data_IF_691227284664
#
_entry.id   IF_691227284664
#
_cell.length_a   1.000
_cell.length_b   1.000
_cell.length_c   1.000
_cell.angle_alpha   90.00
_cell.angle_beta   90.00
_cell.angle_gamma   90.00
#
_symmetry.space_group_name_H-M   'P 1'
#
loop_
_entity.id
_entity.type
_entity.pdbx_description
1 polymer ?
#
# COMPACT_ATOMS: atom_id res chain seq x y z
N UNK A 1 -3.37 -6.45 -5.38
CA UNK A 1 -3.27 -7.94 -4.38
C UNK A 1 -4.77 -8.34 -4.20
N UNK A 2 -5.07 -9.71 -4.13
CA UNK A 2 -6.30 -10.83 -4.48
C UNK A 2 -6.64 -10.49 -2.81
N UNK A 3 -8.23 -10.72 -2.82
CA UNK A 3 -8.94 -10.56 -1.57
C UNK A 3 -8.56 -11.84 -0.81
N UNK A 4 -8.53 -12.81 -1.02
CA UNK A 4 -7.88 -13.87 -0.65
C UNK A 4 -6.79 -13.22 0.68
N UNK A 5 -5.90 -12.95 0.06
CA UNK A 5 -4.73 -12.52 0.91
C UNK A 5 -4.85 -11.12 2.17
N UNK A 6 -5.70 -10.17 1.61
CA UNK A 6 -6.32 -9.45 2.59
C UNK A 6 -7.06 -9.52 3.40
N UNK A 7 -8.04 -10.24 3.23
CA UNK A 7 -8.87 -10.96 4.37
C UNK A 7 -7.84 -12.05 5.08
N UNK A 8 -6.76 -12.98 4.69
CA UNK A 8 -6.38 -13.59 5.59
C UNK A 8 -5.39 -12.43 6.30
N UNK A 9 -4.54 -11.63 5.45
CA UNK A 9 -3.97 -10.88 7.00
C UNK A 9 -4.35 -9.76 7.54
N UNK A 10 -5.83 -9.86 7.55
CA UNK A 10 -6.47 -9.02 8.43
C UNK A 10 -7.03 -10.46 9.67
N UNK A 11 -7.61 -11.52 9.29
CA UNK A 11 -7.25 -12.54 10.46
C UNK A 11 -6.15 -12.87 11.23
N UNK A 12 -5.43 -12.21 10.95
CA UNK A 12 -4.05 -12.24 11.40
C UNK A 12 -3.30 -11.17 12.30
N UNK A 13 -4.56 -9.79 12.25
CA UNK A 13 -4.04 -8.40 12.89
C UNK A 13 -2.78 -7.86 12.61
N UNK A 14 -2.25 -8.22 10.91
CA UNK A 14 -1.28 -7.58 10.58
C UNK A 14 -1.29 -6.36 10.35
N UNK A 15 -2.78 -5.54 10.32
CA UNK A 15 -2.55 -4.21 10.07
C UNK A 15 -1.92 -3.63 11.46
N UNK A 16 -2.96 -4.03 12.66
CA UNK A 16 -2.56 -3.23 13.73
C UNK A 16 -1.01 -3.74 14.08
N UNK A 17 -0.18 -4.70 13.10
CA UNK A 17 0.87 -4.96 13.68
C UNK A 17 1.75 -3.37 12.98
N UNK A 18 1.79 -3.92 11.79
CA UNK A 18 2.36 -2.73 10.82
C UNK A 18 1.92 -1.45 11.10
N UNK A 19 0.50 -0.69 11.60
CA UNK A 19 0.58 0.07 12.33
C UNK A 19 1.32 0.90 12.94
N UNK A 20 1.83 0.25 14.01
CA UNK A 20 2.35 0.17 15.02
C UNK A 20 4.20 -0.20 14.63
N UNK A 21 4.35 -0.50 14.05
CA UNK A 21 5.51 -0.65 13.49
C UNK A 21 5.82 0.15 12.97
N UNK A 22 4.91 0.62 11.75
CA UNK A 22 5.23 1.96 10.88
C UNK A 22 5.20 3.18 11.73
N UNK A 23 5.03 3.41 13.05
CA UNK A 23 5.15 4.67 14.00
C UNK A 23 6.70 4.75 14.54
N UNK A 24 7.40 3.69 14.39
CA UNK A 24 8.50 3.44 14.73
C UNK A 24 9.67 4.72 14.17
N UNK A 25 10.40 5.35 14.82
CA UNK A 25 11.63 6.69 14.45
C UNK A 25 12.36 6.11 13.37
N UNK A 26 12.63 4.76 14.09
CA UNK A 26 13.63 4.21 13.55
C UNK A 26 13.77 3.01 12.23
N UNK A 27 12.79 3.44 11.62
CA UNK A 27 12.54 1.87 10.43
C UNK A 27 13.66 2.49 9.47
N UNK A 28 14.05 2.09 8.72
CA UNK A 28 14.82 2.17 7.30
C UNK A 28 13.84 2.47 6.29
N UNK A 29 14.39 3.40 5.61
CA UNK A 29 13.62 4.56 4.22
C UNK A 29 11.96 2.97 3.79
N UNK A 30 13.51 1.94 2.86
CA UNK A 30 12.37 1.59 2.30
C UNK A 30 11.25 0.24 3.14
N UNK A 31 11.78 -0.35 4.31
CA UNK A 31 11.03 -1.09 5.35
C UNK A 31 9.39 -0.01 5.58
N UNK A 32 9.31 1.44 6.10
CA UNK A 32 8.58 2.14 6.32
C UNK A 32 7.79 2.31 4.98
N UNK A 33 8.26 2.90 3.81
CA UNK A 33 7.25 2.88 2.73
C UNK A 33 6.82 1.65 2.58
N UNK A 34 7.28 0.27 2.65
CA UNK A 34 6.77 -1.06 2.01
C UNK A 34 5.23 -1.06 3.15
N UNK A 35 5.79 -0.70 4.81
CA UNK A 35 4.60 -0.92 5.17
C UNK A 35 3.23 -0.25 5.31
N UNK A 36 3.60 1.09 4.51
CA UNK A 36 2.95 2.12 4.28
C UNK A 36 2.00 1.63 3.11
N UNK A 37 2.25 1.00 2.31
CA UNK A 37 1.56 -0.07 0.83
C UNK A 37 1.07 -0.63 1.61
N UNK A 38 1.41 -1.37 2.30
CA UNK A 38 0.66 -2.69 2.69
C UNK A 38 -0.75 -2.22 3.64
N UNK A 39 -0.79 -1.49 4.35
CA UNK A 39 -1.41 -0.43 5.38
C UNK A 39 -2.19 0.36 4.50
N UNK A 40 -2.29 0.88 3.80
CA UNK A 40 -3.26 1.30 2.65
C UNK A 40 -3.97 0.40 1.77
N UNK A 41 -3.78 -0.57 1.21
CA UNK A 41 -4.06 -2.08 0.62
C UNK A 41 -5.15 -2.23 2.17
N UNK A 42 -4.57 -2.66 2.94
CA UNK A 42 -5.57 -3.06 4.18
C UNK A 42 -6.38 -2.05 4.61
N UNK A 43 -6.42 -0.89 4.14
CA UNK A 43 -7.62 0.48 4.46
C UNK A 43 -8.60 0.69 3.68
N UNK A 44 -8.32 0.24 2.45
CA UNK A 44 -8.89 0.86 0.99
C UNK A 44 -9.73 -0.56 0.87
N UNK A 45 -9.78 -1.55 1.55
CA UNK A 45 -11.14 -2.88 1.72
C UNK A 45 -11.60 -3.14 2.55
N UNK A 46 -11.69 -1.93 3.74
CA UNK A 46 -12.53 -1.68 4.83
C UNK A 46 -14.12 -0.99 4.44
N UNK A 47 -13.93 -0.16 3.36
CA UNK A 47 -14.59 0.71 3.44
C UNK A 47 -15.95 -0.07 2.64
N UNK A 48 -15.72 -1.41 1.56
CA UNK A 48 -16.52 -2.23 1.20
C UNK A 48 -17.04 -1.60 -0.02
N UNK A 49 -16.34 -0.54 -0.46
CA UNK A 49 -17.14 0.04 -1.94
C UNK A 49 -16.51 -0.43 -3.51
N UNK A 50 -15.12 -0.98 -2.93
CA UNK A 50 -14.45 -2.46 -4.28
C UNK A 50 -14.95 -3.61 -3.91
N UNK A 51 -16.44 -4.16 -4.45
CA UNK A 51 -16.19 -5.47 -5.00
C UNK A 51 -15.47 -6.18 -5.84
N UNK A 52 -14.53 -6.00 -5.83
CA UNK A 52 -13.40 -6.73 -6.33
C UNK A 52 -12.22 -7.96 -6.04
N UNK A 53 -12.01 -8.92 -6.86
CA UNK A 53 -11.12 -10.04 -5.79
C UNK A 53 -9.39 -9.36 -6.03
N UNK A 54 -9.28 -9.07 -7.26
CA UNK A 54 -7.83 -8.74 -7.58
C UNK A 54 -7.44 -7.01 -7.81
N UNK A 55 -7.26 -6.42 -7.24
CA UNK A 55 -6.98 -4.82 -7.79
C UNK A 55 -6.19 -5.14 -8.62
N UNK A 56 -5.10 -6.10 -9.41
CA UNK A 56 -4.33 -5.99 -10.62
C UNK A 56 -5.27 -6.02 -11.64
N UNK A 57 -6.73 -6.58 -11.55
CA UNK A 57 -7.27 -6.62 -12.97
C UNK A 57 -8.18 -5.42 -12.91
N UNK A 58 -7.97 -4.43 -12.49
CA UNK A 58 -9.03 -3.28 -12.64
C UNK A 58 -8.23 -2.10 -13.62
N UNK A 59 -8.88 -1.79 -14.86
CA UNK A 59 -8.57 -0.68 -15.33
C UNK A 59 -8.33 0.63 -14.64
N UNK A 60 -7.36 1.21 -14.57
CA UNK A 60 -6.60 2.73 -13.90
C UNK A 60 -7.48 3.34 -15.05
N UNK A 61 -8.12 4.31 -14.13
CA UNK A 61 -8.53 5.69 -15.40
C UNK A 61 -7.44 6.67 -15.82
N UNK A 62 -7.62 6.84 -17.06
CA UNK A 62 -6.60 7.64 -17.61
C UNK A 62 -6.43 8.62 -17.04
N UNK A 63 -7.01 9.99 -16.59
CA UNK A 63 -7.08 11.10 -15.50
C UNK A 63 -6.56 10.43 -14.57
N UNK A 64 -6.18 9.60 -14.05
CA UNK A 64 -5.14 8.70 -12.47
C UNK A 64 -3.85 8.14 -13.20
N UNK A 65 -3.42 8.04 -14.17
CA UNK A 65 -2.49 7.23 -14.70
C UNK A 65 -1.61 8.35 -14.63
N UNK A 66 -1.32 9.26 -15.04
CA UNK A 66 -0.54 10.05 -15.48
C UNK A 66 -0.14 10.36 -13.73
N UNK A 67 -0.67 10.92 -12.46
CA UNK A 67 -0.87 10.91 -11.40
C UNK A 67 -0.09 10.03 -10.58
N UNK A 68 -0.52 8.51 -11.08
CA UNK A 68 -0.10 7.64 -10.93
C UNK A 68 1.59 7.34 -10.73
N UNK A 69 2.20 7.41 -12.46
CA UNK A 69 3.02 7.58 -12.67
C UNK A 69 4.37 8.74 -11.99
N UNK A 70 3.86 9.88 -11.74
CA UNK A 70 4.28 11.17 -10.91
C UNK A 70 4.76 10.86 -9.57
N UNK A 71 3.65 9.78 -8.81
CA UNK A 71 4.18 9.45 -7.75
C UNK A 71 4.85 8.16 -7.83
N UNK A 72 5.06 7.53 -8.59
CA UNK A 72 6.41 6.30 -9.04
C UNK A 72 7.72 6.87 -9.09
N UNK A 73 7.69 8.34 -9.70
CA UNK A 73 8.94 8.95 -10.40
C UNK A 73 9.46 9.30 -9.08
N UNK A 74 8.56 10.28 -7.90
CA UNK A 74 8.73 10.80 -6.88
C UNK A 74 9.54 9.81 -6.01
N UNK A 75 9.16 8.61 -5.79
CA UNK A 75 9.76 8.05 -4.77
C UNK A 75 10.39 7.35 -5.13
N UNK A 76 10.89 7.10 -6.47
CA UNK A 76 12.35 6.37 -6.74
C UNK A 76 13.00 7.62 -6.93
N UNK A 77 13.12 8.77 -6.96
CA UNK A 77 13.85 9.52 -6.51
C UNK A 77 13.97 9.68 -4.92
N UNK A 78 13.38 9.67 -4.27
CA UNK A 78 13.10 9.84 -2.69
C UNK A 78 14.03 8.04 -2.38
N UNK A 79 13.98 7.75 -3.12
CA UNK A 79 14.59 5.82 -2.33
C UNK A 79 16.05 6.26 -2.74
N UNK A 80 16.61 6.71 -4.28
CA UNK A 80 18.13 7.21 -4.49
C UNK A 80 18.52 7.74 -3.16
N UNK A 81 17.90 8.90 -2.84
CA UNK A 81 18.79 10.12 -1.77
C UNK A 81 18.53 9.03 -0.27
N UNK A 82 18.02 8.12 -0.35
CA UNK A 82 18.20 7.55 1.32
C UNK A 82 18.93 6.60 1.19
N UNK A 83 19.27 5.90 -0.22
CA UNK A 83 19.92 5.06 -0.14
C UNK A 83 22.07 4.83 0.53
#
# INVERSE_FOLDING_TARGET
ATKAVREYLRSKNIYYVLREYHQQTNLDFSCGRTCERIIQILIGDEDHTLETDNFLELSVPDHLREKFQDIDRKEEEENKINE
#
